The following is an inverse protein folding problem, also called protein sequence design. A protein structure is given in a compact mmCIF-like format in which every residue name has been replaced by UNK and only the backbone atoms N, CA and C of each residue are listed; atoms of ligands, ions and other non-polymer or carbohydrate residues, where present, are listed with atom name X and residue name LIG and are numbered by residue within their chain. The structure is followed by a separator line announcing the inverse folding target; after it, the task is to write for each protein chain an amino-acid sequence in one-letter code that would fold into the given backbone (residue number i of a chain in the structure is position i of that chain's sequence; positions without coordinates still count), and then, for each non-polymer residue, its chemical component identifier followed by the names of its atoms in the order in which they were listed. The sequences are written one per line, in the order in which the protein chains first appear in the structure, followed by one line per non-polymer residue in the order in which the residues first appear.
data_IF_958574581175
#
_entry.id   IF_958574581175
#
_cell.length_a   1.000
_cell.length_b   1.000
_cell.length_c   1.000
_cell.angle_alpha   90.00
_cell.angle_beta   90.00
_cell.angle_gamma   90.00
#
_symmetry.space_group_name_H-M   'P 1'
#
loop_
_entity.id
_entity.type
_entity.pdbx_description
1 polymer ?
#
# COMPACT_ATOMS: atom_id res chain seq x y z
N UNK A 1 10.37 60.24 -11.60
CA UNK A 1 9.01 59.28 -12.47
C UNK A 1 8.99 57.94 -12.18
N UNK A 2 7.81 58.05 -10.95
CA UNK A 2 8.08 56.58 -10.41
C UNK A 2 7.13 55.52 -11.41
N UNK A 3 7.13 54.69 -11.96
CA UNK A 3 6.25 54.35 -12.61
C UNK A 3 5.46 53.27 -11.25
N UNK A 4 4.44 53.11 -11.29
CA UNK A 4 3.03 52.63 -10.54
C UNK A 4 2.95 51.15 -10.82
N UNK A 5 3.58 50.14 -10.68
CA UNK A 5 3.62 48.65 -10.91
C UNK A 5 2.12 48.12 -10.44
N UNK A 6 1.22 48.38 -10.66
CA UNK A 6 0.02 48.22 -10.74
C UNK A 6 -0.06 46.84 -11.02
N UNK A 7 0.06 45.75 -9.53
CA UNK A 7 -0.37 43.97 -9.40
C UNK A 7 -1.82 44.28 -10.01
N UNK A 8 -2.28 43.27 -11.20
CA UNK A 8 -3.22 43.02 -11.86
C UNK A 8 -3.71 41.91 -10.38
N UNK A 9 -4.67 42.17 -10.04
CA UNK A 9 -5.31 40.73 -9.51
C UNK A 9 -5.05 39.59 -10.10
N UNK A 10 -4.36 38.55 -9.28
CA UNK A 10 -4.48 37.30 -9.98
C UNK A 10 -6.03 36.53 -9.93
N UNK A 11 -6.16 36.24 -11.16
CA UNK A 11 -7.20 35.78 -11.60
C UNK A 11 -8.16 34.21 -10.48
N UNK A 12 -8.81 34.73 -9.64
CA UNK A 12 -9.33 33.71 -8.34
C UNK A 12 -9.69 32.68 -9.00
N UNK A 13 -8.33 30.88 -9.64
CA UNK A 13 -8.72 30.32 -10.36
C UNK A 13 -9.23 29.33 -9.10
N UNK A 14 -11.21 28.78 -9.88
CA UNK A 14 -11.66 28.16 -9.15
C UNK A 14 -11.05 26.83 -9.37
N UNK A 15 -10.43 25.82 -8.47
CA UNK A 15 -9.92 24.85 -8.69
C UNK A 15 -10.83 23.57 -8.92
N UNK A 16 -12.17 23.86 -8.59
CA UNK A 16 -12.92 23.17 -8.88
C UNK A 16 -13.94 22.94 -9.97
N UNK A 17 -13.53 24.26 -11.01
CA UNK A 17 -13.73 24.78 -12.17
C UNK A 17 -12.81 24.13 -13.65
N UNK A 18 -11.53 24.33 -12.69
CA UNK A 18 -10.63 24.02 -13.19
C UNK A 18 -10.31 22.17 -13.77
N UNK A 19 -10.59 21.91 -12.39
CA UNK A 19 -10.63 20.15 -12.11
C UNK A 19 -11.56 20.12 -13.15
N UNK A 20 -12.77 20.18 -13.52
CA UNK A 20 -14.08 19.64 -14.57
C UNK A 20 -13.75 19.93 -15.84
N UNK A 21 -12.22 20.69 -15.85
CA UNK A 21 -12.00 21.35 -17.32
C UNK A 21 -10.77 20.63 -18.32
N UNK A 22 -9.97 20.65 -16.96
CA UNK A 22 -8.97 20.05 -17.21
C UNK A 22 -8.81 18.35 -16.59
N UNK A 23 -8.84 17.40 -16.70
CA UNK A 23 -8.99 16.05 -16.49
C UNK A 23 -7.14 15.70 -15.76
N UNK A 24 -6.33 16.61 -16.43
CA UNK A 24 -4.66 15.98 -15.64
C UNK A 24 -5.22 16.58 -14.58
N UNK A 25 -5.34 17.97 -13.98
CA UNK A 25 -5.33 18.03 -12.64
C UNK A 25 -5.50 17.40 -11.99
N UNK A 26 -6.61 16.01 -11.70
CA UNK A 26 -6.75 14.73 -11.13
C UNK A 26 -5.22 14.21 -10.09
N UNK A 27 -4.23 14.35 -11.40
CA UNK A 27 -2.99 13.44 -10.69
C UNK A 27 -2.59 14.86 -9.62
N UNK A 28 -2.93 15.80 -9.80
CA UNK A 28 -2.56 16.69 -8.72
C UNK A 28 -3.39 16.78 -7.11
N UNK A 29 -4.11 16.24 -7.41
CA UNK A 29 -5.31 16.10 -5.98
C UNK A 29 -5.40 14.79 -5.28
N UNK A 30 -4.68 13.92 -6.63
CA UNK A 30 -4.44 12.59 -5.79
C UNK A 30 -3.47 12.35 -4.64
N UNK A 31 -3.60 11.47 -4.16
CA UNK A 31 -2.11 11.16 -3.22
C UNK A 31 -1.43 9.93 -3.91
N UNK A 32 -0.22 9.54 -3.75
CA UNK A 32 0.85 8.49 -4.24
C UNK A 32 -0.09 7.35 -4.54
N UNK A 33 0.18 6.24 -5.36
CA UNK A 33 -0.36 5.32 -5.28
C UNK A 33 0.31 4.16 -4.52
N UNK A 34 -0.28 3.54 -4.32
CA UNK A 34 0.17 2.80 -2.55
C UNK A 34 0.57 1.27 -3.39
N UNK A 35 1.89 0.09 -3.13
CA UNK A 35 2.11 -0.61 -3.44
C UNK A 35 1.41 -1.77 -3.43
N UNK A 36 0.64 -2.67 -4.22
CA UNK A 36 -0.18 -3.46 -3.81
C UNK A 36 0.16 -5.09 -4.47
N UNK A 37 0.86 -6.35 -4.41
CA UNK A 37 1.16 -7.35 -5.34
C UNK A 37 -0.10 -8.12 -4.55
N UNK A 38 -1.33 -8.72 -5.30
CA UNK A 38 -2.28 -9.77 -5.18
C UNK A 38 -1.52 -11.24 -4.68
N UNK A 39 -0.42 -11.31 -5.05
CA UNK A 39 0.50 -13.06 -4.93
C UNK A 39 -0.02 -12.89 -3.76
N UNK A 40 0.63 -11.66 -2.71
CA UNK A 40 1.07 -11.43 -1.17
C UNK A 40 -0.62 -11.88 -0.79
N UNK A 41 -1.33 -11.37 -1.28
CA UNK A 41 -2.64 -12.05 -0.32
C UNK A 41 -2.57 -13.43 -0.44
N UNK A 42 -2.19 -14.15 -1.78
CA UNK A 42 -2.88 -15.67 -2.04
C UNK A 42 -1.96 -16.27 -1.32
N UNK A 43 -0.66 -16.05 -0.86
CA UNK A 43 0.72 -16.65 0.23
C UNK A 43 -0.43 -16.20 1.50
N UNK A 44 -0.55 -15.05 2.05
CA UNK A 44 -1.35 -14.67 3.45
C UNK A 44 -2.89 -15.00 3.91
N UNK A 45 -3.87 -15.50 2.63
CA UNK A 45 -5.00 -15.58 2.80
C UNK A 45 -5.98 -14.64 3.53
N UNK A 46 -5.33 -13.11 2.87
CA UNK A 46 -5.90 -12.15 3.71
C UNK A 46 -5.53 -10.79 3.14
N UNK A 47 -6.34 -9.87 2.77
CA UNK A 47 -6.32 -9.10 1.74
C UNK A 47 -5.32 -7.61 3.04
N UNK A 48 -5.49 -7.54 3.80
CA UNK A 48 -5.12 -6.70 5.05
C UNK A 48 -3.38 -7.07 5.23
N UNK A 49 -3.18 -8.05 5.68
CA UNK A 49 -2.35 -9.08 5.60
C UNK A 49 -0.84 -8.64 4.44
N UNK A 50 -1.73 -8.77 2.99
CA UNK A 50 -0.99 -9.09 1.96
C UNK A 50 -0.77 -7.76 1.34
N UNK A 51 -1.96 -6.55 1.75
CA UNK A 51 -1.63 -5.25 1.29
C UNK A 51 -0.70 -4.44 1.91
N UNK A 52 -0.44 -5.16 3.67
CA UNK A 52 0.18 -4.59 4.58
C UNK A 52 1.71 -5.07 3.92
N UNK A 53 1.80 -6.33 4.12
CA UNK A 53 3.14 -6.84 3.57
C UNK A 53 3.74 -6.21 2.40
N UNK A 54 2.78 -5.91 1.11
CA UNK A 54 3.16 -5.22 -0.04
C UNK A 54 3.93 -3.94 0.21
N UNK A 55 3.47 -2.69 1.31
CA UNK A 55 4.14 -1.97 1.30
C UNK A 55 5.62 -2.16 2.46
N UNK A 56 5.86 -3.20 3.26
CA UNK A 56 6.72 -3.00 4.38
C UNK A 56 7.74 -3.57 3.10
N UNK A 57 7.51 -4.04 2.38
CA UNK A 57 8.61 -5.17 1.19
C UNK A 57 8.77 -3.74 0.37
N UNK A 58 8.27 -2.59 0.24
CA UNK A 58 8.35 -1.33 -0.50
C UNK A 58 9.82 -0.55 0.75
N UNK A 59 9.41 -0.19 1.77
CA UNK A 59 10.36 -0.09 2.96
C UNK A 59 11.38 -0.49 2.86
N UNK A 60 10.87 -2.14 3.29
CA UNK A 60 12.54 -2.65 3.93
C UNK A 60 13.10 -3.71 3.01
N UNK A 61 14.25 -3.73 3.67
CA UNK A 61 15.82 -4.35 2.28
C UNK A 61 16.45 -4.83 3.36
N UNK A 62 15.86 -6.23 3.33
CA UNK A 62 16.79 -7.30 4.17
C UNK A 62 16.81 -7.29 5.67
N UNK A 63 17.28 -5.97 6.26
CA UNK A 63 17.35 -5.93 7.76
C UNK A 63 16.60 -5.31 8.74
N UNK A 64 16.23 -5.50 9.98
CA UNK A 64 15.53 -4.71 10.30
C UNK A 64 15.20 -3.13 10.25
N UNK A 65 14.40 -2.52 9.96
CA UNK A 65 13.90 -1.24 9.59
C UNK A 65 12.71 -0.79 10.43
N UNK A 66 12.64 0.21 10.86
CA UNK A 66 11.54 1.21 11.24
C UNK A 66 10.68 1.49 10.18
N UNK A 67 9.76 0.88 10.68
CA UNK A 67 8.13 1.35 9.97
C UNK A 67 7.39 2.16 10.28
N UNK A 68 7.45 3.26 10.05
CA UNK A 68 6.28 4.17 10.74
C UNK A 68 4.85 3.69 10.46
N UNK A 69 4.79 3.08 11.59
CA UNK A 69 3.35 2.84 11.76
C UNK A 69 2.12 3.85 11.24
N UNK A 70 2.50 5.25 11.58
CA UNK A 70 1.65 6.08 11.18
C UNK A 70 1.19 6.49 9.49
N UNK A 71 2.37 6.57 9.05
CA UNK A 71 2.57 6.32 7.77
C UNK A 71 2.31 5.22 6.77
N UNK A 72 2.49 4.04 7.54
CA UNK A 72 1.90 2.49 6.68
C UNK A 72 0.14 2.96 7.01
N UNK A 73 -0.70 3.41 8.01
CA UNK A 73 -1.57 3.43 8.36
C UNK A 73 -2.59 4.97 7.14
N UNK A 74 -1.73 5.98 7.29
CA UNK A 74 -2.23 6.88 6.44
C UNK A 74 -2.20 5.99 4.54
N UNK A 75 -0.99 5.48 4.57
CA UNK A 75 -1.10 5.23 2.88
C UNK A 75 -2.07 3.95 2.66
N UNK A 76 -1.83 3.05 3.74
CA UNK A 76 -3.53 1.83 3.17
C UNK A 76 -4.94 1.74 4.12
N UNK A 77 -4.64 3.16 4.62
CA UNK A 77 -6.22 3.19 5.21
C UNK A 77 -6.73 2.65 6.20
N UNK A 78 -5.63 1.10 6.72
CA UNK A 78 -6.26 0.13 7.37
C UNK A 78 -6.42 0.88 8.93
N UNK A 79 -7.72 0.43 9.26
CA UNK A 79 -8.18 1.19 11.29
C UNK A 79 -6.97 0.11 11.78
N UNK A 80 -6.62 0.82 13.36
CA UNK A 80 -5.64 0.16 14.25
C UNK A 80 -6.29 -0.89 14.40
N UNK A 81 -7.28 -1.62 14.13
CA UNK A 81 -7.55 -3.51 14.77
C UNK A 81 -7.05 -4.39 12.89
N UNK A 82 -7.59 -3.62 12.33
CA UNK A 82 -7.06 -4.30 11.18
C UNK A 82 -5.17 -3.96 10.90
N UNK A 83 -4.87 -3.32 11.45
CA UNK A 83 -3.00 -3.20 11.08
C UNK A 83 -2.59 -4.19 12.48
N UNK A 84 -3.34 -4.36 13.51
CA UNK A 84 -2.78 -5.32 14.80
C UNK A 84 -3.11 -6.21 13.59
N UNK A 85 -4.48 -6.86 13.28
CA UNK A 85 -4.85 -8.15 12.61
C UNK A 85 -3.74 -8.65 11.98
N UNK A 86 -3.66 -7.78 10.31
CA UNK A 86 -2.53 -7.81 9.51
C UNK A 86 -1.05 -8.43 10.17
N UNK A 87 -0.84 -7.73 11.03
CA UNK A 87 0.31 -7.54 12.25
C UNK A 87 0.55 -9.41 12.51
N UNK A 88 -0.20 -9.16 13.66
CA UNK A 88 -0.34 -10.85 13.70
C UNK A 88 -0.68 -12.13 12.77
N UNK A 89 -1.17 -12.00 11.92
CA UNK A 89 -1.11 -12.89 10.49
C UNK A 89 -0.35 -13.54 9.96
N UNK A 90 1.06 -11.71 9.58
CA UNK A 90 2.16 -12.12 8.87
C UNK A 90 3.42 -13.21 10.44
N UNK A 91 3.32 -12.61 11.76
CA UNK A 91 3.65 -13.28 12.89
C UNK A 91 3.92 -14.73 12.73
N UNK A 92 2.29 -15.28 12.74
CA UNK A 92 1.75 -15.99 12.52
C UNK A 92 1.98 -17.37 11.50
N UNK A 93 2.23 -16.57 10.60
CA UNK A 93 3.47 -17.23 8.78
C UNK A 93 4.52 -17.00 9.52
N UNK A 94 5.13 -16.62 10.01
CA UNK A 94 6.97 -16.39 10.12
C UNK A 94 7.21 -15.41 9.19
N UNK A 95 6.30 -14.43 8.66
CA UNK A 95 6.66 -14.04 7.41
C UNK A 95 7.17 -12.39 8.07
N UNK A 96 6.89 -11.93 9.25
CA UNK A 96 7.12 -11.06 9.67
C UNK A 96 7.46 -11.13 11.45
N UNK A 97 8.66 -10.23 11.66
CA UNK A 97 9.25 -10.11 13.03
C UNK A 97 9.26 -8.91 13.47
N UNK A 98 8.87 -8.36 14.57
CA UNK A 98 8.98 -7.75 15.37
C UNK A 98 9.93 -7.74 17.07
N UNK A 99 9.85 -6.50 16.97
CA UNK A 99 11.29 -6.18 17.71
C UNK A 99 10.94 -4.81 18.39
N UNK A 100 11.03 -4.03 19.94
CA UNK A 100 10.62 -3.28 20.16
C UNK A 100 12.28 -2.54 20.79
N UNK A 101 13.09 -1.46 20.47
CA UNK A 101 14.03 -0.96 20.78
C UNK A 101 14.20 0.19 21.18
N UNK A 102 15.09 0.77 21.78
CA UNK A 102 15.04 2.13 22.78
C UNK A 102 14.24 2.76 24.14
N UNK A 103 14.85 3.54 24.00
CA UNK A 103 13.72 4.78 24.82
C UNK A 103 13.73 6.50 24.44
N UNK A 104 12.53 6.84 23.79
CA UNK A 104 11.01 5.86 23.65
C UNK A 104 11.38 4.42 22.92
N UNK A 105 10.09 3.69 23.19
CA UNK A 105 10.48 2.50 22.66
C UNK A 105 9.93 2.58 21.15
N UNK A 106 10.47 2.02 19.86
CA UNK A 106 10.55 2.16 18.55
C UNK A 106 10.31 0.52 18.27
N UNK A 107 9.37 0.36 17.41
CA UNK A 107 8.83 -0.64 16.94
C UNK A 107 9.80 -0.85 15.91
N UNK A 108 11.01 -2.01 15.88
CA UNK A 108 11.26 -2.43 14.27
C UNK A 108 10.94 -3.64 13.71
N UNK A 109 10.69 -4.13 12.63
CA UNK A 109 10.14 -4.77 11.81
C UNK A 109 11.23 -5.59 10.92
N UNK A 110 11.03 -6.86 10.57
CA UNK A 110 11.94 -7.77 9.71
C UNK A 110 10.88 -8.47 8.67
N UNK A 111 11.35 -8.48 7.71
CA UNK A 111 10.89 -9.67 6.85
C UNK A 111 11.90 -10.74 6.57
N UNK A 112 11.01 -11.66 7.09
CA UNK A 112 11.72 -13.40 6.96
C UNK A 112 11.36 -13.60 5.60
N UNK A 113 12.62 -13.42 4.32
CA UNK A 113 12.47 -13.30 3.48
C UNK A 113 12.54 -14.62 2.53
N UNK A 114 13.47 -15.86 3.68
CA UNK A 114 13.42 -17.06 2.64
C UNK A 114 12.21 -17.97 3.38
N UNK A 115 11.69 -17.26 4.03
CA UNK A 115 9.84 -17.84 4.55
C UNK A 115 9.07 -17.65 3.09
N UNK A 116 9.23 -16.09 2.72
CA UNK A 116 8.33 -15.48 1.75
C UNK A 116 8.83 -16.38 0.88
N UNK A 117 10.00 -16.43 0.17
CA UNK A 117 10.60 -17.85 -1.14
C UNK A 117 10.07 -18.78 -1.18
N UNK A 118 10.08 -19.26 -0.27
CA UNK A 118 9.19 -20.63 0.29
C UNK A 118 7.94 -20.74 0.08
N UNK A 119 7.16 -20.23 0.10
CA UNK A 119 5.52 -19.56 0.34
C UNK A 119 5.36 -19.62 -0.97
N UNK A 120 6.12 -18.65 -1.82
CA UNK A 120 6.32 -18.34 -3.14
C UNK A 120 6.25 -19.29 -4.27
N UNK A 121 7.49 -20.19 -4.28
CA UNK A 121 7.65 -21.34 -4.65
C UNK A 121 6.54 -22.45 -4.68
N UNK A 122 6.34 -22.38 -3.49
CA UNK A 122 5.16 -23.67 -3.31
C UNK A 122 3.75 -23.32 -3.87
N UNK A 123 3.75 -22.02 -4.03
CA UNK A 123 2.25 -21.29 -4.74
C UNK A 123 2.24 -21.24 -6.04
N UNK A 124 3.82 -21.66 -6.98
CA UNK A 124 3.97 -21.50 -8.07
C UNK A 124 3.57 -23.11 -8.59
N UNK A 125 4.28 -23.81 -7.75
CA UNK A 125 3.58 -25.27 -7.67
C UNK A 125 2.43 -25.90 -7.58
N UNK A 126 1.54 -25.26 -7.41
CA UNK A 126 0.17 -25.17 -7.58
C UNK A 126 -0.16 -25.11 -9.02
N UNK A 127 -1.05 -25.88 -9.75
CA UNK A 127 -1.53 -25.63 -10.97
C UNK A 127 -2.64 -24.74 -10.67
N UNK A 128 -2.42 -23.71 -11.54
CA UNK A 128 -3.42 -22.40 -11.31
C UNK A 128 -5.18 -23.03 -11.89
N UNK A 129 -5.54 -23.16 -10.45
CA UNK A 129 -6.88 -23.71 -11.05
C UNK A 129 -8.02 -22.66 -9.98
N UNK A 130 -7.76 -21.69 -10.29
CA UNK A 130 -8.51 -20.33 -9.50
C UNK A 130 -9.03 -19.17 -10.11
N UNK A 131 -8.30 -18.84 -11.09
CA UNK A 131 -8.51 -17.50 -12.00
C UNK A 131 -9.00 -17.35 -13.10
N UNK A 132 -9.57 -18.45 -13.26
CA UNK A 132 -10.33 -18.30 -15.10
C UNK A 132 -11.92 -18.82 -15.11
N UNK A 133 -12.70 -19.23 -14.05
CA UNK A 133 -13.83 -18.99 -13.77
C UNK A 133 -14.80 -18.67 -13.52
N UNK A 134 -14.22 -16.85 -13.52
CA UNK A 134 -15.56 -15.96 -13.04
C UNK A 134 -15.65 -14.79 -14.34
N UNK A 135 -15.27 -15.10 -15.62
CA UNK A 135 -15.93 -14.50 -16.70
C UNK A 135 -15.86 -14.82 -17.65
N UNK A 136 -16.78 -15.42 -18.30
CA UNK A 136 -17.37 -15.57 -19.21
C UNK A 136 -18.83 -15.17 -19.73
N UNK A 137 -19.07 -14.51 -20.72
CA UNK A 137 -20.16 -13.68 -20.77
C UNK A 137 -21.36 -14.71 -21.58
N UNK A 138 -22.60 -14.16 -21.33
CA UNK A 138 -23.72 -14.67 -22.19
C UNK A 138 -24.37 -15.51 -22.58
N UNK A 139 -25.75 -16.11 -21.57
CA UNK A 139 -26.69 -16.62 -22.94
C UNK A 139 -27.83 -15.79 -22.65
N UNK A 140 -27.86 -14.86 -23.79
CA UNK A 140 -29.19 -14.42 -23.82
C UNK A 140 -29.76 -15.32 -24.82
N UNK A 141 -30.89 -15.89 -25.06
CA UNK A 141 -31.50 -16.53 -25.90
C UNK A 141 -33.09 -16.42 -24.90
#
# INVERSE_FOLDING_TARGET
MSVKHQLQPTPEVDLLDELSTNPELLFIALQQPISFNPVLVDITQSLTAGLFLSTALEEAHGDWVDLDQEKIKRTTRLTNGELKGARQRLRDLDLLHERRIGFPSRTQYSINFDKLKTMLVSLSRLPSQAHVQANGPTALH
#
